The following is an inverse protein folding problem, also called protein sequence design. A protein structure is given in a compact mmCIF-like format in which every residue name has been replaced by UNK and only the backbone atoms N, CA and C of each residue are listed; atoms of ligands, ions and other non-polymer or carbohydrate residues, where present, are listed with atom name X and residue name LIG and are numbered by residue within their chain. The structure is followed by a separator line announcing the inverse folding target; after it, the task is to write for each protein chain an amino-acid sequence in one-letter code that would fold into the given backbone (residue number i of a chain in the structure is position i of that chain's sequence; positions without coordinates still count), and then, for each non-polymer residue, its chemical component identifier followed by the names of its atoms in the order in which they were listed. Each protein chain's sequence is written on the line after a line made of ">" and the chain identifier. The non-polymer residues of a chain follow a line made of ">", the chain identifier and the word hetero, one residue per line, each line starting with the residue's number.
data_IF_515674014427
#
_entry.id   IF_515674014427
#
_cell.length_a   1.000
_cell.length_b   1.000
_cell.length_c   1.000
_cell.angle_alpha   90.00
_cell.angle_beta   90.00
_cell.angle_gamma   90.00
#
_symmetry.space_group_name_H-M   'P 1'
#
loop_
_entity.id
_entity.type
_entity.pdbx_description
1 polymer ?
#
# COMPACT_ATOMS: atom_id res chain seq x y z
N UNK A 1 -4.33 -0.70 1.68
CA UNK A 1 -3.69 0.20 1.28
C UNK A 1 -3.93 1.54 2.14
N UNK A 2 -2.45 2.00 2.28
CA UNK A 2 -2.20 3.13 3.54
C UNK A 2 -1.63 4.25 2.92
N UNK A 3 -2.29 5.29 3.27
CA UNK A 3 -1.87 6.99 3.01
C UNK A 3 -0.27 7.08 3.70
N UNK A 4 0.95 7.68 2.37
CA UNK A 4 1.95 7.61 3.23
C UNK A 4 2.12 9.20 2.69
N UNK A 5 2.92 10.07 3.94
CA UNK A 5 3.85 11.30 3.20
C UNK A 5 5.26 10.84 2.42
N UNK A 6 5.26 10.94 1.14
CA UNK A 6 6.60 10.81 0.19
C UNK A 6 7.69 11.40 0.43
N UNK A 7 7.59 13.03 1.15
CA UNK A 7 8.59 13.84 1.34
C UNK A 7 9.46 13.99 0.57
N UNK A 8 10.52 14.63 0.41
CA UNK A 8 11.42 15.05 -1.00
C UNK A 8 12.35 13.83 -1.14
N UNK A 9 13.11 13.93 -1.96
CA UNK A 9 13.57 12.69 -2.70
C UNK A 9 15.25 12.45 -1.97
N UNK A 10 15.64 11.28 -1.61
CA UNK A 10 16.79 11.15 -0.63
C UNK A 10 17.82 11.48 -1.64
N UNK A 11 17.99 11.02 -2.76
CA UNK A 11 19.07 11.49 -4.07
C UNK A 11 18.01 12.95 -5.28
N UNK A 12 19.67 12.74 -5.58
CA UNK A 12 19.39 14.05 -7.01
C UNK A 12 19.26 13.11 -7.92
N UNK A 13 17.60 13.09 -8.42
CA UNK A 13 17.33 12.24 -9.59
C UNK A 13 17.36 12.62 -10.71
N UNK A 14 18.12 13.91 -10.92
CA UNK A 14 18.94 14.34 -12.34
C UNK A 14 20.27 14.09 -12.23
N UNK A 15 20.82 13.79 -11.45
CA UNK A 15 22.56 13.38 -11.73
C UNK A 15 21.93 11.82 -12.04
N UNK A 16 21.29 11.22 -11.37
CA UNK A 16 20.88 9.79 -11.62
C UNK A 16 20.58 9.56 -13.17
N UNK A 17 19.92 10.08 -13.82
CA UNK A 17 19.61 10.30 -15.41
C UNK A 17 20.30 10.81 -15.58
N UNK A 18 21.32 11.16 -15.74
CA UNK A 18 22.80 11.33 -16.10
C UNK A 18 23.37 10.41 -16.55
N UNK A 19 23.10 9.67 -15.25
CA UNK A 19 24.55 8.33 -15.34
C UNK A 19 23.99 6.80 -15.49
N UNK A 20 22.47 6.56 -15.57
CA UNK A 20 22.17 5.27 -15.41
C UNK A 20 20.86 5.61 -16.71
N UNK A 21 21.13 5.22 -17.85
CA UNK A 21 20.02 4.74 -18.87
C UNK A 21 19.18 3.81 -18.67
N UNK A 22 19.49 2.62 -18.40
CA UNK A 22 19.00 1.58 -17.43
C UNK A 22 18.72 1.19 -16.03
N UNK A 23 17.39 0.80 -15.98
CA UNK A 23 17.03 0.89 -14.43
C UNK A 23 18.04 -0.50 -13.98
N UNK A 24 18.10 -1.56 -14.36
CA UNK A 24 18.77 -2.39 -13.98
C UNK A 24 20.58 -1.99 -14.03
N UNK A 25 20.85 -1.00 -14.63
CA UNK A 25 22.30 -0.36 -14.29
C UNK A 25 22.31 0.08 -12.72
N UNK A 26 21.33 0.72 -12.93
CA UNK A 26 20.99 1.14 -11.52
C UNK A 26 20.79 0.48 -10.15
N UNK A 27 20.24 -0.73 -10.34
CA UNK A 27 19.68 -1.46 -9.30
C UNK A 27 20.80 -1.53 -8.10
N UNK A 28 22.40 -1.99 -8.78
CA UNK A 28 23.23 -2.02 -7.34
C UNK A 28 23.68 -0.89 -7.19
N UNK A 29 23.06 0.46 -7.66
CA UNK A 29 23.72 2.01 -6.37
C UNK A 29 23.80 1.49 -5.40
N UNK A 30 24.35 2.63 -4.87
CA UNK A 30 24.33 3.42 -3.92
C UNK A 30 22.83 4.05 -3.20
N UNK A 31 22.34 5.27 -4.45
CA UNK A 31 21.68 5.46 -4.49
C UNK A 31 20.28 4.69 -4.74
N UNK A 32 20.23 3.99 -5.91
CA UNK A 32 19.30 2.68 -5.08
C UNK A 32 18.51 2.06 -4.00
N UNK A 33 19.95 1.95 -2.97
CA UNK A 33 19.65 1.43 -2.14
C UNK A 33 19.24 2.63 -1.22
N UNK A 34 19.68 3.44 -1.09
CA UNK A 34 19.03 5.05 -0.55
C UNK A 34 17.64 5.31 -0.65
N UNK A 35 17.17 5.13 -1.81
CA UNK A 35 15.48 5.43 -2.50
C UNK A 35 15.04 4.10 -1.67
N UNK A 36 15.36 2.95 -1.39
CA UNK A 36 14.13 1.87 -1.34
C UNK A 36 14.42 1.73 0.41
N UNK A 37 15.34 2.49 0.88
CA UNK A 37 15.10 2.42 2.52
C UNK A 37 14.71 3.79 2.59
N UNK A 38 14.75 4.50 2.03
CA UNK A 38 13.60 6.13 2.33
C UNK A 38 12.42 5.14 2.49
N UNK A 39 11.87 5.01 0.87
CA UNK A 39 10.72 4.59 0.92
C UNK A 39 10.14 3.54 2.01
N UNK A 40 10.81 2.17 2.36
CA UNK A 40 10.64 1.55 3.26
C UNK A 40 10.05 2.41 4.85
N UNK A 41 11.34 3.10 5.15
CA UNK A 41 10.71 3.61 6.39
C UNK A 41 9.81 4.81 6.35
N UNK A 42 9.24 5.73 5.20
CA UNK A 42 8.69 6.73 5.36
C UNK A 42 7.26 6.29 5.16
N UNK A 43 7.18 4.64 3.80
CA UNK A 43 5.83 3.89 4.39
C UNK A 43 5.42 3.04 5.53
N UNK A 44 6.34 3.57 6.68
CA UNK A 44 5.82 2.70 8.27
C UNK A 44 6.84 1.24 8.02
N UNK A 45 7.53 0.87 7.17
CA UNK A 45 8.01 -0.65 6.56
C UNK A 45 6.61 -0.98 6.40
N UNK A 46 5.44 -0.61 5.87
CA UNK A 46 4.38 -1.21 5.21
C UNK A 46 4.12 -1.31 3.39
N UNK A 47 4.18 -2.48 2.84
CA UNK A 47 3.90 -2.96 1.22
C UNK A 47 2.67 -1.48 1.52
N UNK A 48 2.84 -0.66 -0.04
CA UNK A 48 2.25 0.52 -0.66
C UNK A 48 0.98 0.34 -0.50
N UNK A 49 0.34 -0.98 -1.02
CA UNK A 49 -0.76 -1.42 -1.97
C UNK A 49 -1.14 -2.25 -0.70
N UNK A 50 -0.95 -3.38 -0.11
CA UNK A 50 -1.38 -4.49 0.57
C UNK A 50 -1.54 -4.14 2.16
N UNK A 51 -0.65 -3.25 3.21
CA UNK A 51 -0.58 -2.72 4.11
C UNK A 51 0.49 -3.88 4.77
N UNK A 52 0.85 -5.20 4.00
CA UNK A 52 1.20 -6.25 5.10
C UNK A 52 2.67 -5.73 5.51
N UNK A 53 3.15 -5.91 6.87
CA UNK A 53 4.02 -5.12 7.31
C UNK A 53 5.39 -6.09 6.95
N UNK A 54 6.38 -5.56 6.45
CA UNK A 54 7.61 -6.04 6.20
C UNK A 54 8.63 -5.79 7.02
N UNK A 55 8.76 -6.97 7.48
CA UNK A 55 9.99 -7.11 8.61
C UNK A 55 11.14 -6.63 8.51
N UNK A 56 11.68 -7.42 6.64
CA UNK A 56 12.55 -6.93 6.70
C UNK A 56 12.86 -6.15 5.29
N UNK A 57 13.91 -4.98 4.60
CA UNK A 57 13.89 -4.62 3.74
C UNK A 57 13.69 -5.58 2.38
N UNK A 58 14.34 -6.84 2.82
CA UNK A 58 14.25 -8.31 1.74
C UNK A 58 13.11 -8.39 1.45
N UNK A 59 12.25 -8.30 1.86
CA UNK A 59 10.44 -8.74 1.58
C UNK A 59 10.00 -7.89 1.10
N UNK A 60 10.82 -6.84 0.80
CA UNK A 60 10.37 -5.93 -0.76
C UNK A 60 11.12 -5.36 -1.37
N UNK A 61 11.15 -4.26 -2.91
CA UNK A 61 11.11 -3.83 -3.48
C UNK A 61 11.32 -2.56 -3.62
N UNK A 62 11.91 -2.01 -4.41
CA UNK A 62 11.22 -0.90 -5.17
C UNK A 62 10.49 -0.59 -6.03
N UNK A 63 9.25 -0.51 -6.44
CA UNK A 63 8.55 -0.15 -7.62
C UNK A 63 7.80 0.44 -8.46
N UNK A 64 7.39 0.70 -9.57
CA UNK A 64 7.09 1.71 -10.20
C UNK A 64 5.55 1.50 -10.24
N UNK A 65 4.94 2.67 -10.01
CA UNK A 65 3.13 2.58 -9.59
C UNK A 65 3.09 2.83 -11.56
N UNK A 66 3.78 3.40 -12.35
CA UNK A 66 3.41 3.45 -13.48
C UNK A 66 4.59 2.70 -14.39
N UNK A 67 3.93 1.48 -14.67
CA UNK A 67 5.81 0.25 -15.65
C UNK A 67 6.51 1.05 -16.48
N UNK A 68 7.59 0.38 -16.43
CA UNK A 68 8.52 0.97 -16.68
C UNK A 68 8.42 0.78 -18.62
N UNK A 69 8.04 -0.06 -18.86
CA UNK A 69 7.41 -0.85 -20.15
C UNK A 69 7.04 0.03 -20.84
N UNK A 70 5.67 0.82 -20.34
CA UNK A 70 4.46 1.72 -20.86
C UNK A 70 4.96 3.04 -20.67
N UNK A 71 5.92 3.08 -19.57
CA UNK A 71 6.27 4.70 -19.37
C UNK A 71 7.60 4.63 -19.01
N UNK A 72 8.58 4.79 -20.24
CA UNK A 72 9.99 4.46 -19.97
C UNK A 72 9.96 6.15 -19.42
N UNK A 73 9.91 7.29 -19.57
CA UNK A 73 10.09 8.48 -19.21
C UNK A 73 10.09 8.59 -17.96
N UNK A 74 9.22 7.76 -17.18
CA UNK A 74 9.03 8.05 -15.47
C UNK A 74 10.08 6.59 -14.66
N UNK A 75 11.01 6.24 -15.12
CA UNK A 75 11.58 5.25 -14.76
C UNK A 75 12.32 5.95 -13.67
N UNK A 76 12.94 6.97 -13.59
CA UNK A 76 13.54 7.69 -12.77
C UNK A 76 12.57 8.78 -12.52
N UNK A 77 11.30 8.86 -12.03
CA UNK A 77 10.48 10.09 -11.33
C UNK A 77 10.34 9.71 -9.97
N UNK A 78 10.68 10.13 -8.89
CA UNK A 78 10.39 10.21 -7.14
C UNK A 78 9.22 9.55 -7.05
N UNK A 79 8.20 10.27 -7.73
CA UNK A 79 6.80 10.24 -7.82
C UNK A 79 6.26 9.13 -8.05
N UNK A 80 6.90 7.99 -9.08
CA UNK A 80 6.88 6.99 -9.72
C UNK A 80 7.33 5.59 -9.01
N UNK A 81 7.85 5.46 -7.81
CA UNK A 81 8.34 5.46 -6.99
C UNK A 81 7.96 4.77 -5.40
N UNK A 82 7.53 3.04 -5.31
CA UNK A 82 6.83 3.11 -4.16
C UNK A 82 7.70 1.75 -3.31
N UNK A 83 7.61 0.79 -2.31
CA UNK A 83 7.61 0.11 -1.83
C UNK A 83 7.16 -1.26 -1.38
N UNK A 84 7.04 -2.46 -2.51
CA UNK A 84 6.13 -3.09 -2.50
C UNK A 84 6.32 -4.69 -2.20
N UNK A 85 5.35 -5.31 -1.57
CA UNK A 85 6.12 -6.75 -1.16
C UNK A 85 6.66 -7.52 -2.10
N UNK A 86 6.88 -8.69 -2.15
CA UNK A 86 7.50 -9.80 -3.23
C UNK A 86 6.53 -10.85 -3.65
N UNK A 87 5.21 -10.87 -2.93
CA UNK A 87 4.50 -11.78 -3.49
C UNK A 87 3.75 -11.61 -4.65
N UNK A 88 3.82 -12.96 -5.37
CA UNK A 88 3.44 -13.17 -6.81
C UNK A 88 2.06 -12.75 -6.68
N UNK A 89 1.35 -13.35 -6.39
CA UNK A 89 -0.60 -12.95 -6.18
C UNK A 89 -1.35 -11.89 -5.75
N UNK A 90 -0.49 -10.66 -5.71
CA UNK A 90 -0.34 -9.47 -5.32
C UNK A 90 0.24 -8.47 -5.90
N UNK A 91 0.15 -6.97 -5.31
CA UNK A 91 0.89 -5.96 -5.61
C UNK A 91 1.44 -5.45 -6.81
N UNK A 92 2.94 -5.28 -6.17
CA UNK A 92 3.71 -4.27 -7.97
C UNK A 92 4.00 -5.49 -8.73
N UNK A 93 3.87 -6.91 -8.50
CA UNK A 93 4.49 -7.95 -9.06
C UNK A 93 3.58 -8.26 -9.67
N UNK A 94 2.29 -8.36 -9.27
CA UNK A 94 1.08 -8.95 -10.38
C UNK A 94 0.42 -7.98 -10.89
N UNK A 95 0.42 -6.67 -11.07
CA UNK A 95 0.09 -5.09 -11.29
C UNK A 95 1.19 -5.41 -12.72
N UNK A 96 2.37 -5.77 -12.89
CA UNK A 96 3.21 -5.64 -13.96
C UNK A 96 2.88 -6.42 -15.17
N UNK A 97 1.84 -7.25 -14.56
CA UNK A 97 1.31 -8.70 -15.58
C UNK A 97 -0.09 -7.94 -16.00
N UNK A 98 -0.99 -6.63 -15.39
CA UNK A 98 -1.77 -6.23 -15.87
C UNK A 98 -2.03 -5.13 -16.83
N UNK A 99 -3.42 -4.83 -18.04
CA UNK A 99 -3.19 -3.55 -18.69
C UNK A 99 -4.15 -2.88 -17.51
N UNK A 100 -3.98 -1.51 -17.51
CA UNK A 100 -4.36 -0.41 -16.56
C UNK A 100 -4.02 0.91 -17.09
N UNK A 101 -5.00 2.04 -16.96
CA UNK A 101 -4.72 3.19 -16.38
C UNK A 101 -4.64 4.01 -15.89
N UNK A 102 -3.22 4.84 -15.57
CA UNK A 102 -2.99 5.20 -14.56
C UNK A 102 -3.87 5.95 -13.58
N UNK A 103 -4.29 7.09 -14.84
CA UNK A 103 -5.84 7.17 -14.16
C UNK A 103 -6.96 6.74 -13.44
N UNK A 104 -6.90 5.74 -13.25
CA UNK A 104 -7.70 4.79 -12.61
C UNK A 104 -7.29 3.83 -11.58
N UNK A 105 -6.49 4.35 -11.34
CA UNK A 105 -5.39 4.13 -10.26
C UNK A 105 -5.16 4.69 -8.99
N UNK A 106 -5.52 4.45 -7.39
CA UNK A 106 -5.24 5.19 -6.73
C UNK A 106 -4.18 5.47 -6.13
N UNK A 107 -3.46 5.85 -5.74
CA UNK A 107 -2.12 6.01 -5.74
C UNK A 107 -1.85 7.09 -3.66
N UNK A 108 -1.74 5.95 -3.29
CA UNK A 108 -1.45 6.00 -1.98
C UNK A 108 -0.66 7.21 -1.32
N UNK A 109 0.53 7.98 -1.86
CA UNK A 109 1.22 8.97 -1.63
C UNK A 109 0.42 10.47 -1.56
N UNK A 110 -0.65 10.31 -2.63
CA UNK A 110 -1.84 11.64 -2.80
C UNK A 110 -2.96 11.54 -2.36
N UNK A 111 -3.76 10.25 -2.62
CA UNK A 111 -4.92 9.72 -2.24
C UNK A 111 -4.83 9.30 -0.71
N UNK A 112 -6.22 9.60 -0.32
CA UNK A 112 -5.85 8.41 1.36
C UNK A 112 -7.11 7.68 0.87
N UNK A 113 -6.49 6.23 0.85
CA UNK A 113 -7.10 4.93 0.65
C UNK A 113 -8.67 4.49 1.46
N UNK A 114 -8.15 5.42 2.76
CA UNK A 114 -9.24 5.10 3.77
C UNK A 114 -10.94 5.98 3.15
N UNK A 115 -10.60 6.70 2.39
CA UNK A 115 -11.93 7.60 1.66
C UNK A 115 -12.72 6.97 0.32
N UNK A 116 -11.71 5.83 -0.18
CA UNK A 116 -12.40 4.92 -0.94
C UNK A 116 -12.94 3.12 -1.32
N UNK A 117 -12.43 2.84 0.32
CA UNK A 117 -12.46 1.64 0.68
C UNK A 117 -12.86 1.49 1.86
N UNK A 118 -13.71 0.09 2.38
CA UNK A 118 -14.42 -0.65 2.99
C UNK A 118 -14.43 -1.65 3.10
N UNK A 119 -14.44 -2.59 4.33
CA UNK A 119 -13.43 -3.91 4.30
C UNK A 119 -14.98 -4.55 5.14
N UNK A 120 -15.22 -6.10 5.24
CA UNK A 120 -16.36 -6.62 5.24
C UNK A 120 -15.56 -7.55 6.54
N UNK A 121 -15.84 -8.67 6.97
CA UNK A 121 -15.73 -9.84 8.00
C UNK A 121 -15.29 -11.38 7.51
N UNK A 122 -15.36 -10.42 6.08
CA UNK A 122 -14.80 -12.03 5.52
C UNK A 122 -13.45 -11.57 4.67
N UNK A 123 -13.29 -10.01 5.02
CA UNK A 123 -11.19 -9.83 4.66
C UNK A 123 -11.60 -9.55 3.27
N UNK A 124 -12.77 -9.15 2.67
CA UNK A 124 -12.80 -8.58 1.23
C UNK A 124 -12.47 -7.06 1.72
N UNK A 125 -11.86 -6.37 0.69
CA UNK A 125 -12.03 -4.86 0.25
C UNK A 125 -12.81 -4.59 -0.83
N UNK A 126 -13.21 -3.68 -0.48
CA UNK A 126 -14.91 -3.01 -1.07
C UNK A 126 -14.66 -1.41 -1.19
N UNK A 127 -14.90 -0.83 -2.94
CA UNK A 127 -15.40 0.34 -2.86
C UNK A 127 -16.32 0.96 -1.91
N UNK A 128 -16.06 1.96 -1.48
CA UNK A 128 -17.56 2.44 -0.57
C UNK A 128 -18.86 3.04 -1.63
N UNK A 129 -19.48 2.63 -0.87
CA UNK A 129 -20.76 2.75 -1.66
C UNK A 129 -21.39 4.12 -2.15
N UNK A 130 -21.09 5.37 -1.11
CA UNK A 130 -21.05 6.51 -1.24
C UNK A 130 -20.25 7.34 -2.47
N UNK A 131 -19.40 6.49 -3.16
CA UNK A 131 -18.30 7.19 -4.37
C UNK A 131 -19.51 7.41 -5.30
N UNK A 132 -18.68 8.59 -5.95
CA UNK A 132 -19.42 8.87 -7.74
C UNK A 132 -19.10 7.09 -8.54
N UNK A 133 -19.66 7.47 -9.34
CA UNK A 133 -19.64 6.84 -10.41
C UNK A 133 -17.91 6.57 -11.03
N UNK A 134 -17.36 7.86 -11.45
CA UNK A 134 -15.74 7.63 -11.57
C UNK A 134 -14.91 7.20 -10.59
N UNK A 135 -15.17 7.51 -9.43
CA UNK A 135 -14.29 7.85 -8.14
C UNK A 135 -14.88 5.89 -8.00
N UNK A 136 -15.57 5.43 -7.72
CA UNK A 136 -15.72 4.10 -7.72
C UNK A 136 -15.23 2.70 -8.64
N UNK A 137 -15.04 3.40 -9.91
CA UNK A 137 -14.38 2.77 -11.00
C UNK A 137 -13.02 2.58 -10.66
N UNK A 138 -12.67 4.03 -10.24
CA UNK A 138 -10.86 3.90 -9.96
C UNK A 138 -10.78 2.77 -8.52
N UNK A 139 -11.42 2.67 -8.06
CA UNK A 139 -11.33 1.79 -6.63
C UNK A 139 -11.16 0.63 -7.11
N UNK A 140 -12.48 0.26 -7.68
CA UNK A 140 -12.36 -1.12 -8.79
C UNK A 140 -10.94 -1.97 -9.26
N UNK A 141 -10.69 -0.60 -10.18
CA UNK A 141 -9.56 -1.02 -10.70
C UNK A 141 -8.54 -1.37 -10.10
N UNK A 142 -8.28 -0.22 -8.63
CA UNK A 142 -7.10 -0.47 -8.20
C UNK A 142 -7.41 -1.94 -7.76
N UNK A 143 -8.07 -2.24 -6.70
CA UNK A 143 -8.48 -3.57 -6.56
C UNK A 143 -8.14 -4.88 -7.35
N UNK A 144 -8.48 -4.58 -8.49
CA UNK A 144 -8.76 -5.59 -10.24
C UNK A 144 -6.70 -5.63 -10.11
N UNK A 145 -6.18 -4.75 -10.44
CA UNK A 145 -4.85 -4.13 -10.85
C UNK A 145 -3.58 -4.91 -9.90
N UNK A 146 -4.20 -4.66 -8.18
CA UNK A 146 -3.10 -4.98 -7.30
C UNK A 146 -3.83 -6.66 -7.05
N UNK A 147 -4.70 -7.15 -7.65
CA UNK A 147 -5.13 -8.36 -6.94
C UNK A 147 -5.50 -7.95 -5.37
N UNK A 148 -5.83 -7.11 -4.82
CA UNK A 148 -6.22 -7.23 -3.22
C UNK A 148 -7.17 -8.06 -2.75
N UNK A 149 -8.17 -8.78 -3.34
CA UNK A 149 -8.96 -9.46 -2.95
C UNK A 149 -8.27 -11.13 -3.39
N UNK A 150 -6.81 -11.27 -3.28
CA UNK A 150 -6.20 -12.52 -3.50
C UNK A 150 -6.59 -13.40 -2.00
N UNK A 151 -6.52 -14.54 -2.04
CA UNK A 151 -6.99 -15.41 -0.83
C UNK A 151 -6.12 -15.04 0.21
N UNK A 152 -4.76 -14.60 0.19
CA UNK A 152 -3.98 -14.12 1.42
C UNK A 152 -4.17 -13.35 1.89
N UNK A 153 -4.50 -12.47 0.63
CA UNK A 153 -5.03 -10.77 1.54
C UNK A 153 -6.01 -10.91 2.31
N UNK A 154 -6.91 -11.57 2.23
CA UNK A 154 -8.54 -11.77 2.31
C UNK A 154 -8.17 -12.52 3.83
N UNK A 155 -7.60 -13.74 3.78
CA UNK A 155 -7.10 -14.07 5.26
C UNK A 155 -6.51 -13.19 6.09
N UNK A 156 -5.36 -12.36 5.98
CA UNK A 156 -5.00 -11.45 6.81
C UNK A 156 -5.89 -10.35 7.46
N UNK A 157 -6.85 -9.94 6.42
CA UNK A 157 -7.53 -8.79 6.63
C UNK A 157 -9.36 -10.04 7.65
N UNK A 158 -9.47 -11.04 7.35
CA UNK A 158 -10.50 -11.62 8.04
C UNK A 158 -9.94 -12.01 9.35
N UNK A 159 -8.52 -12.47 9.74
CA UNK A 159 -7.66 -12.26 10.89
C UNK A 159 -7.92 -10.99 11.71
N UNK A 160 -7.40 -9.84 11.05
CA UNK A 160 -7.66 -8.44 11.70
C UNK A 160 -8.90 -7.98 12.33
N UNK A 161 -10.28 -8.57 11.09
CA UNK A 161 -11.10 -8.09 11.22
C UNK A 161 -12.15 -9.19 12.57
N UNK A 162 -11.43 -10.09 12.56
CA UNK A 162 -11.39 -11.18 14.18
C UNK A 162 -11.19 -10.62 15.22
N UNK A 163 -9.77 -9.75 15.52
CA UNK A 163 -9.57 -9.13 16.30
C UNK A 163 -10.30 -8.21 17.24
N UNK A 164 -11.11 -7.19 15.87
CA UNK A 164 -11.49 -6.30 15.94
C UNK A 164 -13.07 -6.68 16.60
N UNK A 165 -13.88 -8.00 16.40
CA UNK A 165 -14.96 -8.44 16.36
C UNK A 165 -14.66 -8.67 17.76
N UNK A 166 -13.78 -9.65 18.28
CA UNK A 166 -13.52 -9.80 20.13
C UNK A 166 -13.19 -8.47 20.91
N UNK A 167 -12.62 -7.49 20.26
CA UNK A 167 -12.19 -6.31 20.98
C UNK A 167 -13.21 -5.96 21.02
N UNK A 168 -14.74 -5.42 20.51
CA UNK A 168 -15.94 -5.08 20.15
C UNK A 168 -16.69 -5.92 20.94
N UNK A 169 -17.30 -7.03 21.28
CA UNK A 169 -17.76 -7.81 22.28
C UNK A 169 -17.23 -7.32 23.62
N UNK A 170 -16.44 -7.48 23.98
CA UNK A 170 -15.21 -7.11 25.06
C UNK A 170 -16.07 -5.50 25.78
N UNK A 171 -16.25 -4.61 24.64
CA UNK A 171 -16.18 -3.05 24.59
C UNK A 171 -17.36 -2.87 23.47
N UNK A 172 -18.87 -3.24 23.72
CA UNK A 172 -19.82 -2.90 22.87
C UNK A 172 -19.41 -1.04 22.10
N UNK A 173 -19.40 -0.47 23.29
CA UNK A 173 -19.17 1.13 23.16
C UNK A 173 -17.76 1.51 23.49
N UNK A 174 -16.72 1.41 23.23
CA UNK A 174 -15.06 1.82 23.20
C UNK A 174 -15.13 3.07 23.25
N UNK A 175 -14.62 3.26 24.87
CA UNK A 175 -14.36 4.86 24.97
C UNK A 175 -12.99 5.26 24.21
N UNK A 176 -12.65 6.49 23.85
CA UNK A 176 -11.60 6.89 23.05
C UNK A 176 -10.17 5.98 23.81
N UNK A 177 -10.14 5.84 25.34
CA UNK A 177 -9.12 5.34 25.73
C UNK A 177 -8.83 3.93 25.45
N UNK A 178 -9.70 3.22 25.50
CA UNK A 178 -9.82 1.85 24.87
C UNK A 178 -9.42 1.43 23.79
N UNK A 179 -10.09 2.18 23.18
CA UNK A 179 -9.18 2.24 21.78
C UNK A 179 -8.15 3.14 21.67
N UNK A 180 -7.59 3.52 22.22
CA UNK A 180 -6.10 3.81 22.34
C UNK A 180 -4.72 2.71 22.68
N UNK A 181 -5.48 2.23 23.61
CA UNK A 181 -4.99 1.07 24.43
C UNK A 181 -5.36 0.00 23.37
N UNK A 182 -6.25 -0.60 22.73
CA UNK A 182 -6.03 -1.68 21.77
C UNK A 182 -5.13 -1.14 20.61
N UNK A 183 -5.13 -0.11 19.91
CA UNK A 183 -3.42 0.47 19.49
C UNK A 183 -2.58 -0.02 20.03
N UNK A 184 -2.28 0.41 21.31
CA UNK A 184 -1.11 0.14 21.50
C UNK A 184 -0.78 -1.35 22.04
N UNK A 185 -1.92 -2.12 22.44
CA UNK A 185 -1.26 -3.34 22.14
C UNK A 185 -1.58 -4.18 20.74
N UNK A 186 -1.90 -3.40 19.67
CA UNK A 186 -1.42 -4.32 18.61
C UNK A 186 -0.67 -4.02 18.34
N UNK A 187 0.47 -3.08 18.38
CA UNK A 187 1.88 -2.69 18.46
C UNK A 187 2.06 -1.89 17.31
N UNK A 188 3.36 -1.60 16.81
CA UNK A 188 3.53 -0.89 15.53
C UNK A 188 3.58 -2.01 14.19
N UNK A 189 3.48 -3.26 14.46
CA UNK A 189 4.10 -4.40 13.34
C UNK A 189 2.89 -5.11 12.79
N UNK A 190 1.43 -4.82 12.91
CA UNK A 190 -0.26 -5.13 12.78
C UNK A 190 -0.56 -4.82 11.33
N UNK A 191 -0.51 -6.38 10.57
CA UNK A 191 -0.86 -6.43 9.22
C UNK A 191 -1.97 -5.08 8.91
N UNK A 192 -2.50 -4.78 7.64
CA UNK A 192 -3.72 -4.10 7.89
C UNK A 192 -4.25 -3.47 8.08
N UNK A 193 -3.70 -2.28 8.82
CA UNK A 193 -4.35 -0.85 9.54
C UNK A 193 -5.43 -0.27 9.24
N UNK A 194 -5.57 0.06 7.74
CA UNK A 194 -6.83 0.12 7.82
C UNK A 194 -8.52 -0.46 8.08
N UNK A 195 -7.73 -1.53 8.21
CA UNK A 195 -9.21 -2.50 8.78
C UNK A 195 -9.57 -2.44 10.00
N UNK A 196 -8.94 -2.20 11.17
CA UNK A 196 -8.43 -2.00 12.15
C UNK A 196 -9.51 -0.52 12.10
N UNK A 197 -9.27 0.09 11.70
CA UNK A 197 -9.70 1.60 11.42
C UNK A 197 -10.86 1.51 11.12
N UNK A 198 -11.41 1.08 10.27
CA UNK A 198 -12.17 1.09 9.21
C UNK A 198 -13.70 0.36 10.29
N UNK A 199 -13.33 -0.60 10.86
CA UNK A 199 -13.96 -1.69 11.67
C UNK A 199 -14.04 -0.88 13.04
N UNK A 200 -13.28 -0.01 13.65
CA UNK A 200 -13.96 0.15 15.10
C UNK A 200 -14.41 1.60 14.53
N UNK A 201 -14.20 2.61 13.90
CA UNK A 201 -15.20 3.53 13.72
C UNK A 201 -16.72 3.54 13.37
N UNK A 202 -16.97 2.22 12.71
CA UNK A 202 -18.27 2.21 12.32
C UNK A 202 -19.60 1.65 14.06
#
# INVERSE_FOLDING_TARGET
>A
MHQFKRGKAPVDFTKIKHRHVLWNDFISSSEHIAIGDYLYERQGHYCAYCEVYLHDKQDGFIEHLEKRSDNPQRTFDWNNLFFSCRHLDSCGIYKDNMVYDIHDIIDPSVDDPLDFFTYDSEGFIHPKKELSKSIKHKAEETIRVFNLNCPRLKQIRKDAASIVSYFRNDNPNPSPDAVSAFYELLGDKADCISVYHALLMK
#
